data_IF_704845872250
#
_entry.id   IF_704845872250
#
_cell.length_a   1.000
_cell.length_b   1.000
_cell.length_c   1.000
_cell.angle_alpha   90.00
_cell.angle_beta   90.00
_cell.angle_gamma   90.00
#
_symmetry.space_group_name_H-M   'P 1'
#
loop_
_entity.id
_entity.type
_entity.pdbx_description
1 polymer ?
#
# COMPACT_ATOMS: atom_id res chain seq x y z
N UNK A 1 11.11 34.03 5.84
CA UNK A 1 10.31 32.86 6.60
C UNK A 1 9.77 32.43 6.84
N UNK A 2 9.70 30.89 6.30
CA UNK A 2 8.67 29.84 5.66
C UNK A 2 8.99 28.75 5.68
N UNK A 3 10.01 28.30 6.49
CA UNK A 3 10.25 26.79 7.09
C UNK A 3 9.64 26.44 8.21
N UNK A 4 8.56 26.83 8.65
CA UNK A 4 7.92 26.72 10.09
C UNK A 4 7.26 25.49 9.85
N UNK A 5 6.25 25.42 9.11
CA UNK A 5 5.58 24.56 8.60
C UNK A 5 6.15 23.07 8.21
N UNK A 6 5.49 22.23 8.82
CA UNK A 6 5.65 20.77 8.26
C UNK A 6 4.30 19.73 7.81
N UNK A 7 4.23 20.02 6.36
CA UNK A 7 3.14 18.82 6.30
C UNK A 7 2.51 17.64 6.58
N UNK A 8 1.74 17.34 7.72
CA UNK A 8 1.53 16.24 8.30
C UNK A 8 0.09 15.29 7.82
N UNK A 9 0.58 14.64 7.53
CA UNK A 9 -1.21 13.31 7.08
C UNK A 9 -1.29 12.29 7.92
N UNK A 10 -2.60 12.34 8.96
CA UNK A 10 -2.63 11.74 9.86
C UNK A 10 -3.89 10.69 8.79
N UNK A 11 -3.57 9.24 8.72
CA UNK A 11 -4.61 8.59 8.35
C UNK A 11 -4.75 7.35 9.38
N UNK A 12 -6.10 7.09 9.04
CA UNK A 12 -6.84 6.35 10.12
C UNK A 12 -6.70 4.82 9.77
N UNK A 13 -5.97 4.45 11.07
CA UNK A 13 -5.47 3.43 11.07
C UNK A 13 -6.58 2.62 12.17
N UNK A 14 -6.53 1.27 11.13
CA UNK A 14 -7.71 0.58 12.05
C UNK A 14 -6.87 0.19 13.90
N UNK A 15 -7.68 0.04 14.84
CA UNK A 15 -7.02 -0.10 15.90
C UNK A 15 -6.70 -1.62 16.30
N UNK A 16 -5.88 -1.93 16.47
CA UNK A 16 -5.27 -3.48 17.26
C UNK A 16 -5.54 -3.82 18.34
N UNK A 17 -6.20 -4.89 18.66
CA UNK A 17 -6.14 -5.24 19.99
C UNK A 17 -5.34 -6.23 20.47
N UNK A 18 -4.88 -6.20 21.99
CA UNK A 18 -3.58 -7.15 21.65
C UNK A 18 -3.21 -8.09 21.41
N UNK A 19 -4.26 -9.44 21.24
CA UNK A 19 -4.31 -10.43 20.54
C UNK A 19 -3.56 -9.97 19.17
N UNK A 20 -4.20 -9.84 18.60
CA UNK A 20 -4.04 -9.03 16.79
C UNK A 20 -2.19 -8.70 17.06
N UNK A 21 -1.92 -7.86 17.89
CA UNK A 21 -0.81 -7.40 18.03
C UNK A 21 0.22 -8.87 18.38
N UNK A 22 -0.37 -9.51 19.09
CA UNK A 22 0.75 -11.40 20.19
C UNK A 22 0.60 -11.99 18.78
N UNK A 23 -0.27 -11.98 17.74
CA UNK A 23 -0.56 -12.96 16.90
C UNK A 23 0.47 -12.45 15.67
N UNK A 24 0.05 -10.55 15.26
CA UNK A 24 1.39 -10.53 14.23
C UNK A 24 2.82 -10.55 14.50
N UNK A 25 2.91 -10.37 15.67
CA UNK A 25 4.76 -10.70 16.25
C UNK A 25 5.03 -11.82 16.39
N UNK A 26 3.97 -12.80 16.55
CA UNK A 26 4.82 -14.40 16.48
C UNK A 26 4.64 -14.94 15.28
N UNK A 27 3.87 -14.36 13.85
CA UNK A 27 4.31 -14.63 12.35
C UNK A 27 5.84 -14.09 11.95
N UNK A 28 5.59 -12.72 12.41
CA UNK A 28 7.18 -12.07 11.85
C UNK A 28 8.34 -12.64 12.34
N UNK A 29 8.52 -13.43 14.15
CA UNK A 29 9.06 -14.45 14.48
C UNK A 29 9.68 -15.23 13.72
N UNK A 30 8.02 -15.94 13.40
CA UNK A 30 8.43 -17.42 12.62
C UNK A 30 8.87 -17.29 11.18
N UNK A 31 8.80 -16.14 10.60
CA UNK A 31 9.73 -15.73 9.64
C UNK A 31 11.28 -15.21 9.40
N UNK A 32 12.01 -15.24 10.34
CA UNK A 32 13.33 -15.25 10.87
C UNK A 32 14.00 -16.27 10.12
N UNK A 33 14.55 -16.27 9.64
CA UNK A 33 15.55 -17.52 8.93
C UNK A 33 16.88 -17.82 9.86
N UNK A 34 16.56 -18.91 10.46
CA UNK A 34 16.99 -19.45 11.49
C UNK A 34 18.70 -19.69 11.62
N UNK A 35 18.81 -19.87 10.21
CA UNK A 35 20.56 -19.98 10.15
C UNK A 35 21.52 -18.66 10.24
N UNK A 36 20.57 -17.73 9.84
CA UNK A 36 21.37 -16.46 10.60
C UNK A 36 21.11 -15.75 11.83
N UNK A 37 20.06 -16.28 12.85
CA UNK A 37 20.06 -15.78 13.95
C UNK A 37 21.37 -16.17 15.27
N UNK A 38 22.39 -16.55 14.85
CA UNK A 38 23.47 -16.48 15.59
C UNK A 38 24.67 -15.24 15.01
N UNK A 39 23.76 -14.73 14.15
CA UNK A 39 24.34 -13.47 13.56
C UNK A 39 24.04 -12.15 14.49
N UNK A 40 24.76 -11.20 14.15
CA UNK A 40 25.00 -9.78 15.00
C UNK A 40 23.35 -9.21 14.17
N UNK A 41 23.06 -9.90 13.02
CA UNK A 41 21.66 -9.11 12.25
C UNK A 41 20.94 -10.18 11.47
N UNK A 42 20.18 -10.58 12.41
CA UNK A 42 19.03 -12.18 11.93
C UNK A 42 18.39 -11.73 10.54
N UNK A 43 18.57 -12.18 9.74
CA UNK A 43 17.52 -12.13 8.13
C UNK A 43 16.38 -12.44 8.48
N UNK A 44 15.39 -12.04 7.32
CA UNK A 44 13.79 -13.02 7.05
C UNK A 44 13.99 -13.85 6.13
N UNK A 45 13.46 -15.11 6.08
CA UNK A 45 13.30 -16.16 5.47
C UNK A 45 13.07 -15.01 4.30
N UNK A 46 13.64 -15.84 2.47
CA UNK A 46 13.14 -15.50 1.56
C UNK A 46 12.10 -15.75 1.18
N UNK A 47 11.31 -14.57 0.28
CA UNK A 47 9.88 -15.63 0.00
C UNK A 47 9.84 -15.48 -1.66
N UNK A 48 10.59 -16.24 -2.03
CA UNK A 48 10.70 -16.51 -3.46
C UNK A 48 9.83 -17.82 -3.60
N UNK A 49 9.43 -18.76 -3.01
CA UNK A 49 8.39 -19.60 -3.17
C UNK A 49 6.84 -19.42 -2.68
N UNK A 50 7.02 -18.45 -2.51
CA UNK A 50 5.74 -17.60 -2.24
C UNK A 50 5.06 -16.60 -2.91
N UNK A 51 3.70 -17.30 -2.92
CA UNK A 51 3.03 -16.27 -4.08
C UNK A 51 2.36 -15.68 -3.25
N UNK A 52 1.72 -14.08 -3.85
CA UNK A 52 1.40 -12.87 -2.60
C UNK A 52 0.10 -12.85 -3.38
N UNK A 53 -1.25 -13.17 -2.76
CA UNK A 53 -2.76 -12.78 -3.77
C UNK A 53 -3.22 -12.00 -3.17
N UNK A 54 -3.66 -10.96 -3.67
CA UNK A 54 -4.34 -9.78 -3.22
C UNK A 54 -5.63 -9.20 -3.97
N UNK A 55 -7.12 -8.60 -3.59
CA UNK A 55 -7.75 -8.65 -4.08
C UNK A 55 -8.11 -6.46 -3.79
N UNK A 56 -8.03 -6.37 -4.90
CA UNK A 56 -8.21 -4.86 -4.79
C UNK A 56 -9.46 -3.34 -5.38
N UNK A 57 -9.84 -3.37 -5.04
CA UNK A 57 -11.28 -2.80 -5.54
C UNK A 57 -10.78 -0.89 -5.89
N UNK A 58 -11.40 -0.52 -7.48
CA UNK A 58 -10.26 0.48 -8.03
C UNK A 58 -11.87 1.07 -8.17
N UNK A 59 -11.58 2.72 -7.72
CA UNK A 59 -12.59 3.66 -8.54
C UNK A 59 -12.43 3.73 -9.40
N UNK A 60 -13.55 3.68 -10.68
CA UNK A 60 -13.29 4.50 -12.08
C UNK A 60 -13.16 5.70 -12.44
N UNK A 61 -13.05 6.29 -10.84
CA UNK A 61 -12.96 7.86 -10.74
C UNK A 61 -12.54 8.45 -9.46
N UNK A 62 -12.14 9.74 -9.04
CA UNK A 62 -11.87 9.90 -7.94
C UNK A 62 -12.92 10.38 -7.64
N UNK A 63 -13.14 10.79 -6.34
CA UNK A 63 -14.39 11.46 -5.84
C UNK A 63 -14.21 13.11 -5.86
N UNK A 64 -12.71 13.71 -5.55
CA UNK A 64 -12.41 15.14 -6.12
C UNK A 64 -11.12 15.06 -6.94
N UNK A 65 -10.98 15.71 -8.12
CA UNK A 65 -10.24 15.84 -9.20
C UNK A 65 -9.78 17.07 -9.23
N UNK A 66 -8.64 17.58 -9.20
CA UNK A 66 -7.98 18.91 -8.93
C UNK A 66 -7.68 19.15 -10.99
N UNK A 67 -8.22 20.52 -11.37
CA UNK A 67 -8.54 20.93 -12.42
C UNK A 67 -7.61 21.93 -12.48
N UNK A 68 -6.83 22.48 -13.52
CA UNK A 68 -5.59 23.77 -13.78
C UNK A 68 -6.71 24.19 -14.77
N UNK A 69 -7.21 25.43 -14.43
CA UNK A 69 -8.16 26.11 -15.95
C UNK A 69 -7.42 27.43 -15.81
N UNK A 70 -7.28 28.04 -17.03
CA UNK A 70 -6.92 29.31 -17.67
C UNK A 70 -7.66 29.96 -17.39
N UNK A 71 -7.84 31.75 -17.17
CA UNK A 71 -8.50 32.65 -17.07
C UNK A 71 -9.95 32.95 -18.46
N UNK A 72 -10.85 32.51 -17.75
CA UNK A 72 -12.57 32.63 -18.78
C UNK A 72 -12.73 31.37 -19.01
N UNK A 73 -11.86 30.05 -18.82
CA UNK A 73 -12.40 28.54 -18.91
C UNK A 73 -13.51 28.25 -18.18
N UNK A 74 -14.45 27.26 -18.67
CA UNK A 74 -15.32 27.21 -17.61
C UNK A 74 -15.07 25.90 -17.00
N UNK A 75 -15.90 25.78 -15.36
CA UNK A 75 -16.00 24.85 -14.80
C UNK A 75 -15.67 23.53 -14.99
N UNK A 76 -15.38 22.86 -15.33
CA UNK A 76 -15.50 20.87 -15.52
C UNK A 76 -16.57 20.82 -14.58
N UNK A 77 -17.85 20.51 -15.01
CA UNK A 77 -18.62 19.85 -14.34
C UNK A 77 -19.10 18.31 -14.24
N UNK A 78 -19.03 17.64 -13.56
CA UNK A 78 -18.69 16.06 -13.48
C UNK A 78 -20.05 15.35 -12.76
N UNK A 79 -21.14 15.45 -13.08
CA UNK A 79 -22.39 14.55 -12.54
C UNK A 79 -22.59 13.16 -12.18
N UNK A 80 -22.76 12.89 -10.79
CA UNK A 80 -22.85 11.10 -10.69
C UNK A 80 -24.26 11.22 -9.67
N UNK A 81 -25.07 10.54 -9.96
CA UNK A 81 -26.07 9.78 -9.29
C UNK A 81 -25.77 9.41 -8.23
N UNK A 82 -26.18 9.67 -7.01
CA UNK A 82 -26.58 8.58 -5.71
C UNK A 82 -24.82 8.82 -5.04
N UNK A 83 -23.84 9.30 -5.63
CA UNK A 83 -22.29 9.71 -5.43
C UNK A 83 -22.01 7.70 -5.43
N UNK A 84 -22.74 6.87 -6.49
CA UNK A 84 -22.30 6.17 -7.10
C UNK A 84 -21.25 5.76 -8.05
N UNK A 85 -19.98 5.88 -7.35
CA UNK A 85 -18.51 5.37 -8.54
C UNK A 85 -18.77 4.11 -8.74
N UNK A 86 -18.59 3.92 -10.09
CA UNK A 86 -18.19 2.20 -10.50
C UNK A 86 -16.96 1.78 -9.85
N UNK A 87 -17.42 0.70 -9.62
CA UNK A 87 -16.09 -0.09 -9.15
C UNK A 87 -15.50 -1.29 -10.10
N UNK A 88 -14.05 -1.45 -9.74
CA UNK A 88 -13.51 -2.42 -10.88
C UNK A 88 -12.65 -3.20 -9.97
N UNK A 89 -12.94 -4.75 -9.57
CA UNK A 89 -11.78 -5.60 -8.52
C UNK A 89 -11.02 -6.07 -9.56
N UNK A 90 -9.78 -6.00 -9.11
CA UNK A 90 -8.51 -7.08 -9.61
C UNK A 90 -8.00 -7.72 -8.62
N UNK A 91 -7.98 -8.97 -9.27
CA UNK A 91 -7.26 -10.00 -8.01
C UNK A 91 -5.81 -9.89 -9.01
N UNK A 92 -4.87 -10.24 -7.87
CA UNK A 92 -3.21 -10.05 -8.17
C UNK A 92 -2.22 -10.85 -7.85
N UNK A 93 -1.82 -11.69 -8.70
CA UNK A 93 -1.21 -12.48 -7.88
C UNK A 93 0.65 -12.50 -8.25
N UNK A 94 0.84 -12.02 -7.47
CA UNK A 94 2.73 -11.73 -7.86
C UNK A 94 3.73 -12.79 -6.96
N UNK A 95 4.89 -13.14 -7.62
CA UNK A 95 5.66 -13.99 -6.98
C UNK A 95 7.04 -13.01 -6.55
N UNK A 96 7.32 -13.56 -5.32
CA UNK A 96 8.94 -12.88 -4.60
C UNK A 96 9.91 -12.77 -5.54
N UNK A 97 10.14 -11.88 -6.51
CA UNK A 97 11.54 -11.88 -7.06
C UNK A 97 12.72 -12.56 -6.71
N UNK A 98 13.59 -13.73 -7.01
CA UNK A 98 14.67 -13.55 -6.73
C UNK A 98 15.29 -12.66 -7.52
N UNK A 99 16.34 -12.22 -7.06
CA UNK A 99 17.20 -10.92 -7.40
C UNK A 99 17.34 -11.15 -9.08
N UNK A 100 16.90 -10.65 -9.63
CA UNK A 100 17.30 -9.87 -11.57
C UNK A 100 18.55 -9.68 -11.19
N UNK A 101 19.32 -10.08 -11.42
CA UNK A 101 20.97 -9.97 -12.23
C UNK A 101 20.54 -9.21 -13.47
N UNK A 102 20.19 -7.79 -13.38
CA UNK A 102 20.24 -7.71 -14.83
C UNK A 102 22.13 -7.39 -15.18
N UNK A 103 22.01 -8.33 -16.29
CA UNK A 103 23.51 -8.28 -17.18
C UNK A 103 22.64 -7.28 -18.33
N UNK A 104 23.80 -6.53 -18.57
CA UNK A 104 23.51 -5.22 -19.26
C UNK A 104 24.45 -5.82 -21.02
#
# INVERSE_FOLDING_TARGET
>A
MLNLIRRHTNCVKPALKEKNKMDRMKICLSMIDEATTATARPKFKTMQNVVHIDEKWFNMTKKNRTYYLLDGEEEPTRPIHDNCIGKVMFLTAVLGQGGTTKET
#
